data_IF_778280099315
#
_entry.id   IF_778280099315
#
_cell.length_a   1.000
_cell.length_b   1.000
_cell.length_c   1.000
_cell.angle_alpha   90.00
_cell.angle_beta   90.00
_cell.angle_gamma   90.00
#
_symmetry.space_group_name_H-M   'P 1'
#
loop_
_entity.id
_entity.type
_entity.pdbx_description
1 polymer ?
#
# COMPACT_ATOMS: atom_id res chain seq x y z
N UNK A 1 -4.29 17.45 8.50
CA UNK A 1 -3.91 17.20 7.24
C UNK A 1 -3.15 15.73 6.32
N UNK A 2 -2.91 15.63 5.64
CA UNK A 2 -2.29 13.96 5.41
C UNK A 2 -1.18 14.94 4.64
N UNK A 3 0.19 14.75 5.47
CA UNK A 3 1.03 15.39 4.72
C UNK A 3 2.35 14.37 3.46
N UNK A 4 2.31 13.36 3.84
CA UNK A 4 2.69 12.63 2.99
C UNK A 4 1.68 11.22 2.58
N UNK A 5 1.68 10.85 1.16
CA UNK A 5 0.65 9.76 0.39
C UNK A 5 1.28 8.28 1.27
N UNK A 6 0.58 7.52 1.44
CA UNK A 6 0.40 6.10 2.20
C UNK A 6 0.13 5.07 1.30
N UNK A 7 1.22 3.69 0.89
CA UNK A 7 1.09 2.56 0.41
C UNK A 7 1.12 1.58 2.26
N UNK A 8 0.07 1.08 2.47
CA UNK A 8 0.01 -0.03 3.69
C UNK A 8 -0.36 -1.46 3.25
N UNK A 9 0.28 -2.69 3.52
CA UNK A 9 0.07 -4.17 3.08
C UNK A 9 -0.30 -4.54 4.55
N UNK A 10 -1.63 -4.69 4.75
CA UNK A 10 -1.92 -5.30 5.85
C UNK A 10 -2.83 -6.46 5.66
N UNK A 11 -1.78 -7.66 6.52
CA UNK A 11 -2.25 -8.78 6.27
C UNK A 11 -3.35 -8.89 7.34
N UNK A 12 -4.49 -9.68 6.73
CA UNK A 12 -6.02 -9.99 7.11
C UNK A 12 -5.98 -11.63 7.43
N UNK A 13 -6.45 -12.29 8.26
CA UNK A 13 -6.47 -13.35 9.13
C UNK A 13 -8.18 -13.78 9.04
N UNK A 14 -8.47 -14.82 8.31
CA UNK A 14 -9.78 -15.26 8.56
C UNK A 14 -9.97 -16.49 8.65
N UNK A 15 -10.86 -17.37 9.39
CA UNK A 15 -11.20 -18.58 9.80
C UNK A 15 -12.78 -18.61 9.38
N UNK A 16 -12.88 -19.39 8.35
CA UNK A 16 -14.37 -19.97 7.81
C UNK A 16 -14.03 -21.14 6.53
N UNK A 17 -14.18 -22.59 6.90
CA UNK A 17 -13.99 -23.68 7.77
C UNK A 17 -12.12 -23.43 8.17
N UNK A 18 -11.60 -23.31 7.15
CA UNK A 18 -10.06 -23.11 7.63
C UNK A 18 -9.24 -22.21 7.54
N UNK A 19 -8.22 -21.74 8.85
CA UNK A 19 -7.03 -20.83 8.50
C UNK A 19 -7.14 -20.08 7.17
N UNK A 20 -7.44 -18.99 6.49
CA UNK A 20 -7.19 -18.33 5.47
C UNK A 20 -6.61 -17.11 5.56
N UNK A 21 -5.27 -16.65 5.14
CA UNK A 21 -4.51 -15.64 5.16
C UNK A 21 -4.50 -15.03 4.13
N UNK A 22 -5.32 -13.73 4.05
CA UNK A 22 -5.73 -12.76 2.82
C UNK A 22 -5.14 -11.22 2.96
N UNK A 23 -4.41 -10.41 1.95
CA UNK A 23 -3.93 -9.24 2.01
C UNK A 23 -4.81 -8.21 1.68
N UNK A 24 -4.49 -6.99 2.62
CA UNK A 24 -5.37 -5.55 1.99
C UNK A 24 -3.84 -4.97 1.87
N UNK A 25 -4.17 -3.93 0.29
CA UNK A 25 -3.65 -2.84 0.47
C UNK A 25 -4.64 -1.74 0.63
N UNK A 26 -4.18 -0.23 1.49
CA UNK A 26 -4.73 0.32 1.58
C UNK A 26 -3.48 1.52 1.29
N UNK A 27 -4.64 2.47 0.25
CA UNK A 27 -3.66 3.83 -0.33
C UNK A 27 -4.03 5.26 0.29
N UNK A 28 -3.24 5.88 0.77
CA UNK A 28 -3.85 7.35 0.85
C UNK A 28 -3.01 8.31 0.21
N UNK A 29 -3.76 9.18 -0.47
CA UNK A 29 -3.13 10.31 -1.28
C UNK A 29 -3.84 11.63 -0.31
N UNK A 30 -2.52 13.06 0.21
CA UNK A 30 -2.99 14.93 0.47
C UNK A 30 -4.68 14.56 -0.22
N UNK A 31 -5.54 15.56 0.69
CA UNK A 31 -6.73 15.56 -0.12
C UNK A 31 -7.91 14.89 -1.25
N UNK A 32 -7.30 13.20 -0.67
CA UNK A 32 -8.36 12.71 -1.21
C UNK A 32 -8.65 11.53 -0.76
N UNK A 33 -9.75 10.94 -0.72
CA UNK A 33 -10.39 9.67 0.04
C UNK A 33 -9.39 8.69 0.13
N UNK A 34 -8.93 7.73 1.14
CA UNK A 34 -8.14 6.34 1.61
C UNK A 34 -8.88 5.27 0.54
N UNK A 35 -7.85 4.69 -0.42
CA UNK A 35 -8.64 3.19 -0.93
C UNK A 35 -8.36 2.26 -0.80
N UNK A 36 -8.67 1.60 -0.43
CA UNK A 36 -8.35 0.09 -0.39
C UNK A 36 -8.92 -1.25 -1.24
N UNK A 37 -8.08 -1.87 -1.48
CA UNK A 37 -8.25 -3.26 -2.32
C UNK A 37 -8.01 -4.74 -1.17
N UNK A 38 -8.68 -5.17 -1.25
CA UNK A 38 -9.12 -6.81 -0.06
C UNK A 38 -8.60 -7.87 -1.13
N UNK A 39 -8.78 -8.65 -0.17
CA UNK A 39 -8.71 -10.31 -1.01
C UNK A 39 -7.67 -11.06 -1.84
N UNK A 40 -6.25 -10.27 -1.41
CA UNK A 40 -5.23 -10.54 -2.44
C UNK A 40 -4.16 -11.41 -1.88
N UNK A 41 -4.05 -12.20 -2.26
CA UNK A 41 -2.65 -13.15 -2.08
C UNK A 41 -1.48 -12.34 -1.40
N UNK A 42 -0.55 -12.74 -1.09
CA UNK A 42 0.78 -11.95 -0.54
C UNK A 42 1.33 -11.78 -2.26
N UNK A 43 1.50 -11.97 -3.29
CA UNK A 43 2.43 -11.88 -4.07
C UNK A 43 1.59 -10.74 -4.65
N UNK A 44 0.05 -10.73 -4.95
CA UNK A 44 -0.61 -9.99 -5.68
C UNK A 44 -0.78 -8.72 -4.52
N UNK A 45 -0.77 -8.89 -3.33
CA UNK A 45 -0.84 -7.53 -2.76
C UNK A 45 0.62 -7.06 -3.09
N UNK A 46 1.81 -7.26 -2.87
CA UNK A 46 3.60 -6.57 -2.99
C UNK A 46 3.29 -6.18 -4.71
N UNK A 47 2.74 -6.72 -5.71
CA UNK A 47 2.86 -6.70 -7.21
C UNK A 47 1.79 -5.26 -7.17
N UNK A 48 0.98 -4.68 -6.21
CA UNK A 48 -0.42 -3.84 -6.28
C UNK A 48 0.19 -2.96 -5.47
N UNK A 49 0.72 -2.68 -4.49
CA UNK A 49 1.85 -1.71 -3.70
C UNK A 49 3.07 -1.43 -4.22
N UNK A 50 3.92 -1.72 -5.23
CA UNK A 50 4.79 -1.59 -6.13
C UNK A 50 4.00 -0.95 -7.31
N UNK A 51 2.95 -1.07 -8.10
CA UNK A 51 2.32 -0.32 -8.83
C UNK A 51 1.96 1.07 -8.17
N UNK A 52 1.11 1.08 -7.31
CA UNK A 52 1.25 2.29 -6.34
C UNK A 52 1.89 3.27 -6.14
N UNK A 53 3.30 2.66 -5.81
CA UNK A 53 4.35 3.68 -5.14
C UNK A 53 5.24 4.08 -6.98
N UNK A 54 5.19 3.42 -7.93
CA UNK A 54 5.22 3.72 -9.10
C UNK A 54 4.50 4.90 -9.51
N UNK A 55 2.77 4.64 -9.17
CA UNK A 55 1.79 6.00 -10.09
C UNK A 55 2.32 7.08 -8.62
N UNK A 56 2.72 6.93 -7.86
CA UNK A 56 3.34 7.88 -6.25
C UNK A 56 4.45 9.30 -7.24
N UNK A 57 5.26 8.11 -7.96
CA UNK A 57 6.26 8.99 -8.29
C UNK A 57 6.00 9.78 -9.73
N UNK A 58 4.96 9.26 -10.82
CA UNK A 58 4.39 9.98 -12.02
C UNK A 58 3.68 10.77 -11.47
N UNK A 59 2.97 11.00 -10.02
CA UNK A 59 2.22 12.19 -9.41
C UNK A 59 3.15 13.00 -8.83
N UNK A 60 4.32 12.99 -8.89
CA UNK A 60 5.16 13.59 -8.60
C UNK A 60 5.65 13.85 -6.81
N UNK A 61 5.39 12.85 -6.35
CA UNK A 61 5.62 12.82 -4.92
C UNK A 61 7.18 12.24 -4.82
N UNK A 62 7.88 12.96 -3.67
CA UNK A 62 9.27 12.84 -3.31
C UNK A 62 9.55 11.40 -2.04
N UNK A 63 8.35 11.76 -1.27
CA UNK A 63 8.20 10.93 0.16
C UNK A 63 6.87 10.41 0.21
N UNK A 64 7.20 8.89 0.78
CA UNK A 64 5.62 8.77 1.20
C UNK A 64 5.93 7.43 2.48
N UNK A 65 4.54 7.13 3.03
CA UNK A 65 4.75 5.88 4.04
C UNK A 65 4.69 4.79 3.01
N UNK A 66 5.43 3.80 3.16
CA UNK A 66 5.18 2.35 2.56
C UNK A 66 5.74 1.47 4.15
N UNK A 67 4.48 0.69 4.60
CA UNK A 67 4.58 -0.31 5.33
C UNK A 67 4.83 0.44 6.40
N UNK A 68 4.24 1.42 7.00
CA UNK A 68 4.74 2.05 8.17
C UNK A 68 6.03 2.64 8.38
N UNK A 69 6.63 2.88 7.20
CA UNK A 69 8.31 3.76 7.34
C UNK A 69 8.35 4.77 5.83
N UNK A 70 8.70 5.55 6.05
CA UNK A 70 9.25 6.99 5.80
C UNK A 70 9.76 6.73 4.93
N UNK A 71 9.78 6.65 3.30
CA UNK A 71 10.46 6.29 2.06
C UNK A 71 10.71 7.19 1.48
N UNK A 72 11.90 7.86 0.99
CA UNK A 72 12.39 8.32 -0.28
C UNK A 72 12.20 8.01 -1.94
N UNK A 73 11.03 8.16 -2.56
CA UNK A 73 10.55 7.40 -3.75
C UNK A 73 11.63 7.25 -4.50
N UNK A 74 12.71 8.69 -4.90
CA UNK A 74 13.46 8.44 -5.82
C UNK A 74 14.63 7.18 -5.34
N UNK A 75 15.12 7.47 -4.27
CA UNK A 75 16.15 6.17 -4.06
C UNK A 75 15.12 4.48 -3.85
N UNK A 76 14.11 4.42 -3.11
CA UNK A 76 13.25 3.32 -2.61
C UNK A 76 12.96 2.46 -3.78
N UNK A 77 13.44 0.85 -3.90
CA UNK A 77 12.86 0.17 -4.72
C UNK A 77 12.03 -1.14 -3.67
N UNK A 78 10.96 -0.84 -4.20
CA UNK A 78 9.76 -1.97 -2.69
C UNK A 78 9.89 -3.48 -3.83
#
# INVERSE_FOLDING_TARGET
MLRYPRVEIIKRKTYVPIYQEHYEVQTMRPNRPMKSKFGMDKSQAMAYSRREVAKLKEEGYTKAVYNSMMVDLNTFRP
#
